data_IF_938956440945
#
_entry.id   IF_938956440945
#
_cell.length_a   1.000
_cell.length_b   1.000
_cell.length_c   1.000
_cell.angle_alpha   90.00
_cell.angle_beta   90.00
_cell.angle_gamma   90.00
#
_symmetry.space_group_name_H-M   'P 1'
#
loop_
_entity.id
_entity.type
_entity.pdbx_description
1 polymer ?
#
# COMPACT_ATOMS: atom_id res chain seq x y z
N UNK A 1 21.62 -0.91 -10.44
CA UNK A 1 20.49 -1.22 -9.98
C UNK A 1 20.05 -2.01 -8.92
N UNK A 2 20.71 -2.90 -8.59
CA UNK A 2 21.58 -3.67 -7.55
C UNK A 2 21.57 -2.66 -6.38
N UNK A 3 22.52 -1.26 -6.25
CA UNK A 3 22.66 -0.67 -4.76
C UNK A 3 21.29 0.33 -4.51
N UNK A 4 20.32 0.09 -5.14
CA UNK A 4 18.60 0.86 -4.87
C UNK A 4 18.13 -0.15 -4.51
N UNK A 5 18.35 -1.93 -5.10
CA UNK A 5 17.61 -2.82 -3.82
C UNK A 5 18.23 -3.39 -2.61
N UNK A 6 19.69 -3.23 -2.39
CA UNK A 6 20.33 -3.55 -1.18
C UNK A 6 20.14 -2.27 -0.51
N UNK A 7 19.46 -1.09 -1.04
CA UNK A 7 19.44 0.19 -0.20
C UNK A 7 18.06 -0.41 0.17
N UNK A 8 17.52 -0.68 -0.71
CA UNK A 8 15.65 -0.78 0.08
C UNK A 8 15.63 -2.11 1.22
N UNK A 9 16.14 -3.06 0.53
CA UNK A 9 16.18 -4.41 1.57
C UNK A 9 16.35 -4.00 2.94
N UNK A 10 17.91 -3.10 3.36
CA UNK A 10 18.14 -2.52 4.09
C UNK A 10 17.96 -1.81 4.97
N UNK A 11 17.36 -0.55 4.25
CA UNK A 11 16.84 0.56 4.78
C UNK A 11 16.80 0.83 6.03
N UNK A 12 17.43 1.90 7.06
CA UNK A 12 17.41 2.30 8.13
C UNK A 12 16.03 2.59 8.74
N UNK A 13 15.45 2.29 10.00
CA UNK A 13 14.34 2.65 10.48
C UNK A 13 14.01 3.96 10.41
N UNK A 14 15.50 5.11 10.21
CA UNK A 14 15.52 6.20 10.31
C UNK A 14 14.75 6.54 9.20
N UNK A 15 15.51 5.98 8.07
CA UNK A 15 14.35 6.72 6.54
C UNK A 15 13.45 6.21 6.57
N UNK A 16 13.05 5.32 6.51
CA UNK A 16 11.28 4.77 6.80
C UNK A 16 10.44 5.75 7.53
N UNK A 17 10.59 5.71 8.80
CA UNK A 17 10.23 6.87 9.38
C UNK A 17 10.42 7.85 8.97
N UNK A 18 11.34 8.81 8.24
CA UNK A 18 11.16 10.03 8.12
C UNK A 18 10.43 9.70 6.63
N UNK A 19 10.71 8.95 5.75
CA UNK A 19 9.74 8.83 4.45
C UNK A 19 7.98 9.05 4.87
N UNK A 20 7.60 8.35 5.57
CA UNK A 20 6.38 7.91 6.81
C UNK A 20 5.69 9.26 7.10
N UNK A 21 6.80 9.90 7.88
CA UNK A 21 6.62 11.19 8.30
C UNK A 21 6.42 12.17 7.85
N UNK A 22 7.35 12.53 7.06
CA UNK A 22 7.71 13.83 5.98
C UNK A 22 6.15 13.72 4.81
N UNK A 23 6.04 12.54 4.27
CA UNK A 23 4.82 12.08 3.48
C UNK A 23 3.23 12.60 4.15
N UNK A 24 3.29 12.26 5.62
CA UNK A 24 2.00 12.69 5.90
C UNK A 24 2.21 13.97 6.74
N UNK A 25 3.20 14.47 7.01
CA UNK A 25 3.09 15.82 7.24
C UNK A 25 2.75 16.67 5.93
N UNK A 26 3.32 16.67 5.24
CA UNK A 26 2.84 17.18 3.90
C UNK A 26 2.04 17.17 3.36
N UNK A 27 1.11 16.22 3.28
CA UNK A 27 -0.52 15.75 2.90
C UNK A 27 -0.99 16.64 4.47
N UNK A 28 -1.10 16.36 5.27
CA UNK A 28 -1.45 17.43 6.34
C UNK A 28 -1.53 18.76 6.33
N UNK A 29 -0.33 19.48 6.16
CA UNK A 29 -0.13 20.91 5.86
C UNK A 29 -0.49 20.89 4.56
N UNK A 30 -1.11 20.23 3.50
CA UNK A 30 -1.70 20.93 2.22
C UNK A 30 -3.10 20.46 2.68
N UNK A 31 -3.55 20.06 2.93
CA UNK A 31 -5.24 19.78 3.69
C UNK A 31 -5.57 20.88 4.95
N UNK A 32 -4.61 21.01 5.33
CA UNK A 32 -4.95 22.20 6.65
C UNK A 32 -4.88 23.74 5.95
N UNK A 33 -4.23 23.77 4.78
CA UNK A 33 -3.45 25.18 4.30
C UNK A 33 -4.69 25.64 3.53
N UNK A 34 -5.98 24.77 2.88
CA UNK A 34 -6.39 25.08 1.54
C UNK A 34 -8.04 24.50 2.45
N UNK A 35 -8.79 25.19 3.19
CA UNK A 35 -10.23 24.32 3.88
C UNK A 35 -10.90 24.61 2.61
N UNK A 36 -11.41 24.01 2.15
CA UNK A 36 -12.48 23.67 1.06
C UNK A 36 -13.67 23.68 1.71
N UNK A 37 -14.03 23.69 2.87
CA UNK A 37 -15.09 24.01 3.78
C UNK A 37 -14.68 24.67 4.62
N UNK A 38 -15.81 25.78 5.70
CA UNK A 38 -16.14 26.09 6.87
C UNK A 38 -17.32 25.04 7.61
N UNK A 39 -17.23 24.26 8.17
CA UNK A 39 -18.27 23.64 8.83
C UNK A 39 -18.61 24.15 10.26
N UNK A 40 -19.48 24.42 10.34
CA UNK A 40 -20.36 24.76 11.64
C UNK A 40 -21.12 24.03 12.12
N UNK A 41 -20.44 22.73 12.72
CA UNK A 41 -20.73 21.58 12.98
C UNK A 41 -21.07 20.99 14.29
N UNK A 42 -21.56 20.55 15.16
CA UNK A 42 -21.73 19.80 16.62
C UNK A 42 -20.33 18.25 16.18
N UNK A 43 -19.70 18.91 16.54
CA UNK A 43 -18.14 18.28 16.12
C UNK A 43 -18.07 17.14 17.17
N UNK A 44 -18.55 16.90 18.56
CA UNK A 44 -18.17 16.12 19.57
C UNK A 44 -18.86 14.66 19.56
N UNK A 45 -20.48 15.27 18.98
CA UNK A 45 -21.30 13.91 18.35
C UNK A 45 -21.16 13.13 17.35
N UNK A 46 -20.47 13.50 16.60
CA UNK A 46 -20.06 12.63 15.14
C UNK A 46 -18.46 11.86 15.07
N UNK A 47 -17.53 12.98 15.65
CA UNK A 47 -16.40 12.18 16.35
C UNK A 47 -16.24 10.53 16.59
N UNK A 48 -17.26 10.36 17.69
CA UNK A 48 -16.94 8.97 18.18
C UNK A 48 -17.96 8.02 17.44
N UNK A 49 -18.82 8.13 16.45
CA UNK A 49 -18.76 7.08 14.93
C UNK A 49 -17.54 7.25 14.24
N UNK A 50 -16.70 8.47 13.83
CA UNK A 50 -15.97 8.70 13.15
C UNK A 50 -14.72 7.72 13.58
N UNK A 51 -14.43 8.23 14.86
CA UNK A 51 -13.19 7.63 15.20
C UNK A 51 -13.20 5.72 15.57
N UNK A 52 -14.45 5.44 15.69
CA UNK A 52 -14.99 3.81 15.28
C UNK A 52 -14.75 3.47 14.16
N UNK A 53 -15.32 3.97 12.86
CA UNK A 53 -15.17 3.44 11.48
C UNK A 53 -13.78 3.38 11.22
N UNK A 54 -13.19 4.99 11.70
CA UNK A 54 -11.70 4.78 11.67
C UNK A 54 -10.17 3.48 12.30
N UNK A 55 -11.02 3.34 13.25
CA UNK A 55 -9.82 2.78 14.02
C UNK A 55 -10.55 0.79 13.48
N UNK A 56 -11.99 0.50 13.10
CA UNK A 56 -12.31 -0.34 12.25
C UNK A 56 -11.55 -1.17 10.93
N UNK A 57 -11.54 0.10 10.09
CA UNK A 57 -10.86 0.43 9.02
C UNK A 57 -9.58 0.55 8.67
N UNK A 58 -8.69 0.84 10.14
CA UNK A 58 -7.25 0.32 10.60
C UNK A 58 -7.27 -0.94 10.69
N UNK A 59 -8.08 -1.79 11.41
CA UNK A 59 -7.71 -3.11 12.08
C UNK A 59 -7.79 -3.92 10.79
N UNK A 60 -8.66 -3.75 10.43
CA UNK A 60 -9.53 -4.05 8.50
C UNK A 60 -8.18 -4.52 7.51
N UNK A 61 -7.57 -3.26 7.38
CA UNK A 61 -6.39 -2.70 6.48
C UNK A 61 -5.52 -3.19 6.87
N UNK A 62 -4.73 -3.20 8.22
CA UNK A 62 -3.65 -3.73 8.91
C UNK A 62 -3.79 -5.56 8.70
N UNK A 63 -5.14 -6.22 9.18
CA UNK A 63 -5.08 -7.53 8.79
C UNK A 63 -4.67 -8.25 7.52
N UNK A 64 -5.70 -7.34 6.76
CA UNK A 64 -5.53 -7.93 5.26
C UNK A 64 -3.73 -7.40 4.66
N UNK A 65 -2.67 -6.18 5.00
CA UNK A 65 -2.04 -5.98 5.04
C UNK A 65 -0.75 -7.51 5.57
N UNK A 66 -1.37 -7.71 6.61
CA UNK A 66 -0.30 -8.97 7.27
C UNK A 66 -0.75 -10.00 6.32
N UNK A 67 -2.20 -10.83 6.32
CA UNK A 67 -2.39 -11.68 5.27
C UNK A 67 -1.48 -11.13 3.45
N UNK A 68 -1.45 -10.28 3.06
CA UNK A 68 -0.82 -9.89 2.32
C UNK A 68 0.86 -10.56 2.19
N UNK A 69 1.54 -9.24 3.04
CA UNK A 69 2.83 -9.74 3.60
C UNK A 69 2.97 -11.18 3.60
N UNK A 70 2.36 -12.07 4.64
CA UNK A 70 2.60 -13.31 4.95
C UNK A 70 2.35 -14.53 3.30
N UNK A 71 1.68 -13.67 2.68
CA UNK A 71 1.12 -14.52 1.27
C UNK A 71 2.73 -14.39 0.56
N UNK A 72 3.08 -13.10 0.33
CA UNK A 72 4.31 -12.75 -0.40
C UNK A 72 5.47 -13.49 0.11
N UNK A 73 5.59 -13.68 1.58
CA UNK A 73 6.89 -14.44 2.24
C UNK A 73 6.64 -15.81 1.57
N UNK A 74 5.53 -15.99 1.77
CA UNK A 74 5.20 -17.99 1.18
C UNK A 74 5.27 -17.83 0.08
N UNK A 75 5.25 -16.98 -1.35
CA UNK A 75 4.76 -17.10 -2.54
C UNK A 75 6.84 -17.19 -2.99
N UNK A 76 7.04 -16.07 -2.56
CA UNK A 76 8.60 -16.21 -2.53
C UNK A 76 9.09 -17.38 -2.16
N UNK A 77 9.01 -17.83 -1.11
CA UNK A 77 9.74 -19.24 -0.18
C UNK A 77 9.25 -21.03 -0.89
N UNK A 78 8.70 -20.47 -1.50
CA UNK A 78 8.06 -21.78 -2.34
C UNK A 78 7.73 -21.81 -3.96
N UNK A 79 9.14 -20.70 -4.34
CA UNK A 79 9.21 -20.44 -5.67
C UNK A 79 7.36 -20.85 -6.71
N UNK A 80 6.28 -19.91 -5.84
CA UNK A 80 5.12 -20.24 -6.72
C UNK A 80 4.67 -19.18 -7.57
N UNK A 81 4.21 -19.25 -8.54
CA UNK A 81 3.28 -18.05 -8.89
C UNK A 81 4.17 -17.48 -10.11
N UNK A 82 3.53 -17.22 -11.55
CA UNK A 82 4.22 -16.60 -12.61
C UNK A 82 5.57 -15.83 -12.54
N UNK A 83 5.48 -15.26 -11.92
CA UNK A 83 6.81 -14.30 -11.74
C UNK A 83 7.97 -15.11 -11.59
N UNK A 84 7.67 -15.93 -10.54
CA UNK A 84 8.38 -17.18 -9.71
C UNK A 84 9.01 -18.32 -10.86
N UNK A 85 8.61 -18.54 -11.81
CA UNK A 85 8.43 -19.89 -12.49
C UNK A 85 9.24 -19.16 -13.79
N UNK A 86 9.24 -17.98 -14.39
CA UNK A 86 10.25 -17.86 -15.11
C UNK A 86 11.76 -17.96 -14.76
N UNK A 87 12.39 -17.85 -15.44
CA UNK A 87 13.99 -18.74 -15.33
C UNK A 87 14.12 -16.69 -14.58
N UNK A 88 15.94 -16.20 -14.37
CA UNK A 88 16.36 -15.55 -14.19
C UNK A 88 16.03 -14.57 -14.89
N UNK A 89 15.63 -12.93 -14.52
CA UNK A 89 15.46 -11.61 -15.48
C UNK A 89 16.17 -10.61 -14.87
N UNK A 90 16.39 -9.89 -15.52
CA UNK A 90 17.25 -8.71 -15.46
C UNK A 90 16.17 -8.03 -14.55
N UNK A 91 15.95 -6.85 -13.38
CA UNK A 91 15.07 -6.54 -12.59
C UNK A 91 14.17 -5.23 -13.34
N UNK A 92 14.63 -4.52 -14.23
CA UNK A 92 13.59 -3.45 -15.04
C UNK A 92 12.45 -4.76 -15.44
N UNK A 93 12.90 -5.78 -15.87
CA UNK A 93 11.69 -6.89 -16.75
C UNK A 93 10.90 -7.97 -15.05
N UNK A 94 11.41 -7.58 -14.32
CA UNK A 94 10.73 -8.35 -13.05
C UNK A 94 9.32 -7.35 -12.67
N UNK A 95 10.20 -5.90 -12.78
CA UNK A 95 9.13 -4.57 -12.06
C UNK A 95 8.11 -4.82 -13.07
N UNK A 96 8.25 -4.14 -14.48
CA UNK A 96 7.55 -4.18 -15.81
C UNK A 96 6.52 -5.56 -15.52
N UNK A 97 6.64 -6.48 -15.33
CA UNK A 97 6.10 -7.79 -15.42
C UNK A 97 5.30 -7.92 -14.31
N UNK A 98 5.65 -7.62 -13.44
CA UNK A 98 5.14 -7.28 -11.94
C UNK A 98 4.04 -6.77 -11.67
N UNK A 99 4.45 -5.06 -12.42
CA UNK A 99 3.15 -4.20 -12.92
C UNK A 99 1.75 -4.84 -13.79
N UNK A 100 2.33 -5.66 -14.79
CA UNK A 100 1.49 -5.76 -15.48
C UNK A 100 0.12 -6.91 -15.09
N UNK A 101 0.85 -7.78 -14.23
CA UNK A 101 0.09 -9.15 -13.50
C UNK A 101 -0.84 -8.40 -12.58
N UNK A 102 0.00 -7.28 -11.68
CA UNK A 102 -1.01 -6.72 -10.85
C UNK A 102 -2.13 -5.98 -11.56
N UNK A 103 -1.66 -5.37 -12.04
CA UNK A 103 -3.03 -4.87 -13.46
C UNK A 103 -4.31 -5.60 -13.76
N UNK A 104 -3.45 -6.61 -14.51
CA UNK A 104 -4.01 -7.48 -14.83
C UNK A 104 -5.03 -8.45 -13.89
N UNK A 105 -4.42 -8.45 -12.66
CA UNK A 105 -5.30 -9.54 -11.58
C UNK A 105 -6.37 -8.64 -10.51
N UNK A 106 -5.42 -7.43 -10.49
CA UNK A 106 -6.06 -6.96 -9.03
C UNK A 106 -7.02 -6.00 -9.58
N UNK A 107 -6.66 -5.31 -10.78
CA UNK A 107 -7.27 -3.97 -11.35
C UNK A 107 -8.54 -4.88 -12.31
N UNK A 108 -7.87 -5.14 -13.76
CA UNK A 108 -8.65 -5.57 -14.97
C UNK A 108 -9.78 -6.83 -14.64
N UNK A 109 -8.86 -8.04 -14.60
CA UNK A 109 -10.06 -8.72 -13.87
C UNK A 109 -11.08 -8.65 -12.62
N UNK A 110 -10.74 -8.14 -11.78
CA UNK A 110 -11.58 -7.86 -11.00
C UNK A 110 -13.15 -7.03 -11.15
N UNK A 111 -12.26 -6.27 -12.16
CA UNK A 111 -13.40 -4.84 -12.62
C UNK A 111 -14.26 -5.49 -13.69
N UNK A 112 -13.57 -6.22 -14.39
CA UNK A 112 -14.59 -6.91 -15.69
C UNK A 112 -15.47 -8.03 -14.84
N UNK A 113 -15.05 -8.90 -13.91
CA UNK A 113 -16.05 -9.90 -13.14
C UNK A 113 -17.32 -9.06 -12.03
N UNK A 114 -16.83 -7.73 -11.38
CA UNK A 114 -17.94 -6.89 -10.70
C UNK A 114 -18.96 -6.58 -11.60
N UNK A 115 -18.59 -6.27 -13.16
CA UNK A 115 -19.17 -5.49 -14.02
C UNK A 115 -20.19 -6.00 -15.67
N UNK A 116 -19.49 -7.73 -14.69
CA UNK A 116 -20.29 -8.61 -15.72
C UNK A 116 -21.91 -8.65 -14.96
#
# INVERSE_FOLDING_TARGET
>A
MEAIIEYFETIPSVHRSLILVSGITFFWLLEGAVPLFKFDYRKWRHALPNFFFTLTTMLINFGLAFILLKSSDWVIANDFGIINWFPDMPIWAYVIMGVLLLDFAGAYLAHYVEHQ
#
